data_IF_126769691418
#
_entry.id   IF_126769691418
#
_cell.length_a   1.000
_cell.length_b   1.000
_cell.length_c   1.000
_cell.angle_alpha   90.00
_cell.angle_beta   90.00
_cell.angle_gamma   90.00
#
_symmetry.space_group_name_H-M   'P 1'
#
loop_
_entity.id
_entity.type
_entity.pdbx_description
1 polymer ?
#
# COMPACT_ATOMS: atom_id res chain seq x y z
N UNK A 1 -23.58 80.31 -43.71
CA UNK A 1 -22.72 79.09 -42.71
C UNK A 1 -23.66 78.27 -42.10
N UNK A 2 -23.67 77.02 -42.64
CA UNK A 2 -24.52 76.38 -42.13
C UNK A 2 -23.64 75.12 -41.39
N UNK A 3 -23.66 74.87 -39.96
CA UNK A 3 -22.97 74.08 -39.69
C UNK A 3 -23.66 72.76 -39.65
N UNK A 4 -23.38 71.37 -40.41
CA UNK A 4 -23.67 70.42 -40.01
C UNK A 4 -23.58 69.83 -38.61
N UNK A 5 -24.60 70.32 -37.34
CA UNK A 5 -24.31 68.62 -36.42
C UNK A 5 -24.50 67.59 -36.74
N UNK A 6 -23.30 66.90 -37.33
CA UNK A 6 -23.31 65.49 -37.32
C UNK A 6 -24.00 64.98 -35.40
N UNK A 7 -24.59 64.21 -35.51
CA UNK A 7 -25.69 63.33 -34.76
C UNK A 7 -24.51 62.05 -34.38
N UNK A 8 -24.28 61.93 -33.63
CA UNK A 8 -23.57 60.58 -33.01
C UNK A 8 -24.76 60.00 -32.62
N UNK A 9 -25.46 59.47 -33.39
CA UNK A 9 -25.96 57.89 -32.73
C UNK A 9 -25.26 56.97 -32.12
N UNK A 10 -25.54 57.52 -30.95
CA UNK A 10 -25.00 56.22 -29.55
C UNK A 10 -25.70 54.96 -30.14
N UNK A 11 -24.36 54.17 -30.43
CA UNK A 11 -24.85 52.42 -30.41
C UNK A 11 -25.02 51.92 -29.52
N UNK A 12 -26.09 51.81 -28.92
CA UNK A 12 -26.35 51.42 -27.64
C UNK A 12 -26.98 49.84 -27.60
N UNK A 13 -27.07 49.38 -28.89
CA UNK A 13 -27.37 47.64 -29.24
C UNK A 13 -26.32 46.88 -29.50
N UNK A 14 -25.36 47.21 -29.25
CA UNK A 14 -24.22 46.12 -29.28
C UNK A 14 -23.76 45.66 -27.74
N UNK A 15 -24.57 46.07 -26.83
CA UNK A 15 -23.83 45.82 -25.57
C UNK A 15 -25.10 44.72 -24.95
N UNK A 16 -26.12 44.34 -25.31
CA UNK A 16 -27.02 43.03 -24.42
C UNK A 16 -27.32 41.94 -25.59
N UNK A 17 -27.32 42.08 -27.11
CA UNK A 17 -27.33 40.68 -27.97
C UNK A 17 -25.77 40.26 -27.36
N UNK A 18 -25.13 40.40 -27.12
CA UNK A 18 -23.47 39.63 -26.87
C UNK A 18 -23.07 39.05 -25.46
N UNK A 19 -23.88 39.62 -23.95
CA UNK A 19 -24.15 39.48 -23.32
C UNK A 19 -24.51 37.79 -22.88
N UNK A 20 -25.86 37.30 -23.77
CA UNK A 20 -25.97 35.76 -23.45
C UNK A 20 -25.35 35.11 -24.61
N UNK A 21 -24.83 35.29 -25.47
CA UNK A 21 -23.46 34.53 -26.48
C UNK A 21 -22.42 34.15 -25.00
N UNK A 22 -21.35 35.40 -25.16
CA UNK A 22 -21.06 35.77 -23.93
C UNK A 22 -20.86 34.46 -22.30
N UNK A 23 -22.04 34.43 -21.97
CA UNK A 23 -22.62 33.72 -20.76
C UNK A 23 -22.95 32.51 -21.25
N UNK A 24 -22.98 32.20 -22.53
CA UNK A 24 -23.42 30.60 -22.69
C UNK A 24 -21.76 30.22 -22.67
N UNK A 25 -20.79 30.82 -23.58
CA UNK A 25 -19.59 30.31 -24.10
C UNK A 25 -19.01 30.13 -22.49
N UNK A 26 -18.39 30.91 -21.44
CA UNK A 26 -18.20 30.62 -20.48
C UNK A 26 -18.73 29.82 -19.74
N UNK A 27 -19.93 29.28 -19.62
CA UNK A 27 -20.80 27.83 -18.92
C UNK A 27 -20.33 26.80 -20.06
N UNK A 28 -20.09 26.90 -21.43
CA UNK A 28 -19.76 25.91 -21.91
C UNK A 28 -18.23 25.33 -21.25
N UNK A 29 -17.46 26.50 -21.42
CA UNK A 29 -16.29 26.35 -21.16
C UNK A 29 -15.91 25.99 -19.93
N UNK A 30 -16.44 26.21 -18.57
CA UNK A 30 -16.75 26.37 -17.55
C UNK A 30 -17.20 24.49 -17.47
N UNK A 31 -18.40 24.23 -18.19
CA UNK A 31 -18.40 23.05 -17.60
C UNK A 31 -17.57 21.78 -18.57
N UNK A 32 -17.20 22.30 -19.81
CA UNK A 32 -15.63 20.99 -20.05
C UNK A 32 -14.66 21.05 -19.27
N UNK A 33 -14.53 22.05 -18.72
CA UNK A 33 -13.31 21.82 -17.36
C UNK A 33 -13.50 21.39 -16.40
N UNK A 34 -14.70 21.17 -15.66
CA UNK A 34 -14.98 20.68 -14.53
C UNK A 34 -15.62 19.27 -15.16
N UNK A 35 -15.62 19.05 -16.23
CA UNK A 35 -15.70 17.13 -16.86
C UNK A 35 -14.24 17.06 -17.14
N UNK A 36 -13.32 17.40 -17.53
CA UNK A 36 -12.31 17.05 -17.18
C UNK A 36 -11.38 16.99 -16.09
N UNK A 37 -11.57 17.94 -15.12
CA UNK A 37 -11.48 18.03 -13.84
C UNK A 37 -11.80 16.52 -13.19
N UNK A 38 -13.29 16.51 -13.22
CA UNK A 38 -13.76 15.29 -12.59
C UNK A 38 -13.35 13.46 -13.42
N UNK A 39 -12.80 13.95 -14.71
CA UNK A 39 -12.61 12.46 -15.16
C UNK A 39 -11.35 12.20 -14.57
N UNK A 40 -10.35 13.27 -14.20
CA UNK A 40 -8.71 12.93 -13.77
C UNK A 40 -8.87 12.94 -12.23
N UNK A 41 -9.82 13.30 -11.39
CA UNK A 41 -10.30 13.20 -9.86
C UNK A 41 -10.63 11.55 -9.87
N UNK A 42 -11.88 10.97 -10.87
CA UNK A 42 -12.38 9.52 -10.58
C UNK A 42 -10.72 8.47 -11.33
N UNK A 43 -10.02 8.99 -12.26
CA UNK A 43 -8.43 8.57 -12.71
C UNK A 43 -7.42 7.96 -11.74
N UNK A 44 -7.67 8.64 -10.37
CA UNK A 44 -6.48 9.11 -9.76
C UNK A 44 -7.17 8.14 -8.47
N UNK A 45 -7.16 6.63 -8.44
CA UNK A 45 -7.46 5.83 -7.87
C UNK A 45 -6.37 6.01 -6.32
N UNK A 46 -7.10 5.87 -5.13
CA UNK A 46 -6.15 5.90 -4.13
C UNK A 46 -4.74 5.27 -4.39
N UNK A 47 -3.48 5.37 -3.79
CA UNK A 47 -2.23 4.61 -3.90
C UNK A 47 -2.48 3.33 -2.86
N UNK A 48 -2.35 2.12 -3.51
CA UNK A 48 -2.60 0.98 -2.96
C UNK A 48 -1.43 0.89 -1.84
N UNK A 49 -1.99 0.56 -0.20
CA UNK A 49 -0.99 0.29 0.25
C UNK A 49 -1.25 -0.72 0.98
N UNK A 50 -0.10 -1.23 2.09
CA UNK A 50 -0.67 -2.13 2.78
C UNK A 50 -0.49 -1.84 3.76
N UNK A 51 -1.94 -2.27 4.61
CA UNK A 51 -2.21 -1.43 5.93
C UNK A 51 -1.24 -2.03 6.71
N UNK A 52 -1.85 -3.55 6.99
CA UNK A 52 -1.28 -4.22 7.91
C UNK A 52 -0.76 -5.74 7.45
N UNK A 53 0.38 -6.07 8.26
CA UNK A 53 0.69 -7.37 8.25
C UNK A 53 0.74 -8.30 10.15
N UNK A 54 -0.08 -9.75 9.71
CA UNK A 54 -0.45 -10.42 10.98
C UNK A 54 0.42 -11.49 10.59
N UNK A 55 0.78 -12.49 12.07
CA UNK A 55 1.57 -13.70 11.85
C UNK A 55 0.61 -14.57 12.85
N UNK A 56 0.74 -15.82 12.46
CA UNK A 56 0.21 -17.14 12.83
C UNK A 56 1.33 -17.76 13.01
N UNK A 57 2.25 -18.37 14.20
CA UNK A 57 2.14 -17.88 15.39
C UNK A 57 2.73 -16.35 15.59
N UNK A 58 2.01 -15.63 16.51
CA UNK A 58 2.46 -13.98 16.84
C UNK A 58 4.02 -14.50 17.61
N UNK A 59 4.36 -15.52 18.32
CA UNK A 59 5.12 -15.39 19.26
C UNK A 59 6.02 -17.09 18.61
N UNK A 60 7.37 -17.21 18.68
CA UNK A 60 8.08 -17.95 18.66
C UNK A 60 8.60 -18.91 19.80
N UNK A 61 8.54 -19.70 20.44
CA UNK A 61 9.04 -20.69 20.98
C UNK A 61 10.04 -21.78 20.65
N UNK A 62 11.54 -21.36 21.42
CA UNK A 62 12.44 -22.15 21.39
C UNK A 62 12.88 -22.69 22.76
N UNK A 63 13.16 -24.19 22.73
CA UNK A 63 13.39 -24.90 23.62
C UNK A 63 14.88 -25.90 23.86
N UNK A 64 15.55 -25.51 24.82
CA UNK A 64 17.44 -26.26 24.33
C UNK A 64 16.77 -27.72 25.07
N UNK A 65 16.92 -28.78 24.11
CA UNK A 65 16.23 -29.73 24.32
C UNK A 65 17.86 -30.61 25.12
N UNK A 66 18.93 -30.64 25.02
CA UNK A 66 19.97 -31.34 25.63
C UNK A 66 20.85 -30.40 26.48
N UNK A 67 20.88 -28.95 26.58
CA UNK A 67 21.45 -28.50 28.08
C UNK A 67 22.85 -27.40 27.50
N UNK A 68 22.96 -27.28 26.16
CA UNK A 68 24.20 -26.93 25.54
C UNK A 68 24.06 -25.55 25.42
N UNK A 69 23.35 -24.70 25.43
CA UNK A 69 22.52 -23.50 25.38
C UNK A 69 22.28 -23.08 23.70
N UNK A 70 22.20 -23.63 23.22
CA UNK A 70 21.53 -23.68 21.89
C UNK A 70 20.08 -24.47 22.17
N UNK A 71 19.18 -23.20 21.60
CA UNK A 71 17.38 -23.49 21.71
C UNK A 71 17.15 -23.51 20.21
N UNK A 72 16.27 -24.28 19.99
CA UNK A 72 16.40 -25.13 18.66
C UNK A 72 14.30 -25.20 18.52
N UNK A 73 14.17 -25.06 17.75
CA UNK A 73 12.63 -25.20 17.10
C UNK A 73 12.24 -25.88 15.69
N UNK A 74 12.63 -27.18 15.36
CA UNK A 74 12.56 -27.46 14.14
C UNK A 74 10.91 -27.97 13.58
N UNK A 75 10.36 -27.77 12.15
CA UNK A 75 9.54 -27.75 11.61
C UNK A 75 8.50 -26.91 12.13
N UNK A 76 9.06 -25.99 12.83
CA UNK A 76 7.81 -24.36 12.92
C UNK A 76 7.18 -24.01 11.24
N UNK A 77 5.98 -24.06 11.66
CA UNK A 77 5.01 -23.69 10.43
C UNK A 77 4.53 -22.24 10.75
N UNK A 78 4.59 -21.31 10.06
CA UNK A 78 4.50 -19.77 10.02
C UNK A 78 3.23 -19.24 9.11
N UNK A 79 2.28 -18.54 9.02
CA UNK A 79 1.43 -18.08 8.44
C UNK A 79 1.61 -16.59 8.33
N UNK A 80 1.79 -15.80 7.41
CA UNK A 80 1.59 -14.30 7.02
C UNK A 80 0.53 -14.01 6.62
N UNK A 81 -0.22 -12.94 7.20
CA UNK A 81 -1.60 -12.28 6.32
C UNK A 81 -1.15 -10.60 6.01
N UNK A 82 -1.62 -10.74 4.98
CA UNK A 82 -0.92 -9.16 4.09
C UNK A 82 -2.23 -8.68 3.66
N UNK A 83 -2.46 -7.77 4.34
CA UNK A 83 -3.76 -7.11 4.19
C UNK A 83 -3.87 -5.20 3.38
N UNK A 84 -4.93 -4.78 2.84
CA UNK A 84 -4.62 -3.33 1.90
C UNK A 84 -5.29 -2.28 2.88
N UNK A 85 -5.19 -1.18 2.51
CA UNK A 85 -5.62 -0.26 2.52
C UNK A 85 -7.45 -0.37 2.89
N UNK A 86 -7.70 -1.17 1.87
CA UNK A 86 -9.75 -1.83 1.81
C UNK A 86 -10.11 -2.30 2.85
N UNK A 87 -9.04 -3.54 3.46
CA UNK A 87 -9.32 -4.63 4.33
C UNK A 87 -9.26 -5.88 3.46
N UNK A 88 -8.69 -5.94 1.58
CA UNK A 88 -8.73 -6.41 1.19
C UNK A 88 -6.94 -7.49 1.38
N UNK A 89 -6.96 -8.84 0.95
CA UNK A 89 -6.09 -9.67 1.04
C UNK A 89 -5.07 -9.21 0.16
N UNK A 90 -3.84 -8.96 0.01
CA UNK A 90 -2.98 -8.69 -1.30
C UNK A 90 -2.03 -9.84 -1.21
N UNK A 91 -2.47 -10.21 -2.93
CA UNK A 91 -2.29 -11.40 -4.01
C UNK A 91 -0.85 -11.27 -4.43
N UNK A 92 0.09 -12.23 -4.42
CA UNK A 92 1.64 -11.82 -5.49
C UNK A 92 2.52 -11.01 -4.41
N UNK A 93 2.57 -10.76 -3.36
CA UNK A 93 3.18 -9.93 -2.36
C UNK A 93 4.36 -11.19 -2.19
N UNK A 94 5.74 -10.50 -2.20
CA UNK A 94 6.67 -11.12 -1.35
C UNK A 94 6.66 -11.13 -0.14
N UNK A 95 7.02 -12.33 0.74
CA UNK A 95 7.02 -12.23 1.97
C UNK A 95 8.64 -13.01 2.68
N UNK A 96 9.50 -11.98 3.13
CA UNK A 96 10.83 -13.04 3.70
C UNK A 96 10.67 -12.71 4.64
N UNK A 97 11.47 -13.36 5.71
CA UNK A 97 11.86 -13.90 7.20
C UNK A 97 13.11 -13.69 7.60
N UNK A 98 13.57 -12.53 8.19
CA UNK A 98 14.96 -12.43 8.83
C UNK A 98 14.80 -12.94 9.80
N UNK A 99 16.70 -12.45 10.88
CA UNK A 99 17.25 -12.51 11.54
C UNK A 99 16.16 -13.74 12.28
N UNK A 100 16.94 -13.62 13.87
CA UNK A 100 16.20 -14.47 14.79
C UNK A 100 16.90 -16.06 14.82
N UNK A 101 17.36 -16.09 13.95
CA UNK A 101 18.03 -17.46 14.12
C UNK A 101 17.10 -17.86 12.56
N UNK A 102 15.86 -17.70 12.13
CA UNK A 102 15.13 -18.27 11.30
C UNK A 102 15.85 -18.80 9.89
N UNK A 103 15.40 -19.80 9.56
CA UNK A 103 16.20 -20.87 8.40
C UNK A 103 15.04 -21.86 7.75
N UNK A 104 15.11 -22.29 6.05
CA UNK A 104 14.22 -23.34 5.69
C UNK A 104 15.25 -24.78 6.52
N UNK A 105 14.93 -25.62 5.85
CA UNK A 105 15.69 -27.29 6.11
C UNK A 105 17.15 -27.07 5.55
N UNK A 106 17.31 -26.22 4.24
CA UNK A 106 18.32 -25.70 3.63
C UNK A 106 19.21 -24.69 4.01
N UNK A 107 19.23 -24.44 5.32
CA UNK A 107 19.75 -23.06 6.14
C UNK A 107 19.91 -21.62 5.03
N UNK A 108 18.60 -21.69 3.84
CA UNK A 108 18.10 -20.29 3.09
C UNK A 108 17.17 -19.48 3.80
N UNK A 109 17.53 -18.21 3.75
CA UNK A 109 16.45 -17.23 4.20
C UNK A 109 15.03 -17.78 3.38
N UNK A 110 14.05 -18.02 4.35
CA UNK A 110 12.74 -17.98 3.67
C UNK A 110 11.82 -16.95 3.46
N UNK A 111 11.32 -17.50 2.35
CA UNK A 111 10.59 -16.56 1.72
C UNK A 111 9.57 -17.06 0.55
N UNK A 112 8.56 -16.86 0.71
CA UNK A 112 6.91 -17.14 0.02
C UNK A 112 5.95 -16.08 -0.78
N UNK A 113 5.41 -16.22 -1.59
CA UNK A 113 4.11 -15.54 -2.03
C UNK A 113 3.03 -15.58 -1.67
N UNK A 114 2.46 -14.57 -1.52
CA UNK A 114 0.60 -14.23 -0.63
C UNK A 114 -0.41 -14.72 -1.80
N UNK A 115 -0.85 -15.66 -1.33
CA UNK A 115 -2.57 -16.19 -2.39
C UNK A 115 -3.25 -14.84 -2.69
N UNK A 116 -4.59 -15.20 -3.18
CA UNK A 116 -5.54 -14.33 -3.23
C UNK A 116 -6.17 -14.26 -2.13
N UNK A 117 -6.40 -14.72 -1.13
CA UNK A 117 -6.35 -14.33 0.65
C UNK A 117 -5.38 -13.30 1.30
N UNK A 118 -4.35 -12.92 0.52
CA UNK A 118 -3.41 -12.34 1.51
C UNK A 118 -2.47 -13.14 2.26
N UNK A 119 -2.29 -14.42 2.14
CA UNK A 119 -1.60 -15.46 3.13
C UNK A 119 -0.28 -16.01 2.24
N UNK A 120 0.60 -15.64 3.13
CA UNK A 120 1.79 -16.41 3.23
C UNK A 120 2.19 -17.35 3.97
N UNK A 121 2.37 -18.55 2.96
CA UNK A 121 2.29 -20.31 4.21
C UNK A 121 4.36 -20.46 4.18
N UNK A 122 4.34 -20.63 5.44
CA UNK A 122 6.09 -21.27 5.31
C UNK A 122 5.69 -22.47 6.16
N UNK A 123 6.42 -23.95 5.97
CA UNK A 123 6.48 -24.90 5.96
C UNK A 123 7.72 -25.58 6.35
N UNK A 124 8.01 -26.22 7.78
CA UNK A 124 9.36 -26.76 8.16
C UNK A 124 10.23 -26.08 8.37
N UNK A 125 10.15 -24.78 8.60
CA UNK A 125 11.11 -23.74 9.43
C UNK A 125 12.03 -24.49 10.28
N UNK A 126 13.02 -24.07 10.65
CA UNK A 126 14.02 -23.99 11.62
C UNK A 126 14.32 -22.95 11.95
N UNK A 127 14.10 -22.55 13.55
CA UNK A 127 14.73 -21.70 14.62
C UNK A 127 15.68 -21.78 15.29
N UNK A 128 16.91 -21.81 15.50
CA UNK A 128 18.09 -21.83 16.17
C UNK A 128 18.52 -20.55 17.01
N UNK A 129 19.14 -20.31 17.98
CA UNK A 129 19.55 -19.26 18.58
C UNK A 129 20.54 -19.68 19.97
N UNK A 130 21.56 -18.86 20.37
CA UNK A 130 22.25 -19.12 21.91
C UNK A 130 21.43 -18.10 22.29
N UNK A 131 21.93 -18.95 23.85
CA UNK A 131 21.28 -18.17 24.87
C UNK A 131 19.86 -17.87 25.38
N UNK A 132 19.28 -17.72 26.72
CA UNK A 132 17.88 -16.73 26.65
C UNK A 132 17.11 -15.64 26.29
N UNK A 133 18.22 -14.84 25.81
CA UNK A 133 18.37 -13.23 25.32
C UNK A 133 17.08 -13.33 24.48
N UNK A 134 15.79 -12.82 24.01
CA UNK A 134 14.64 -12.86 23.18
C UNK A 134 15.75 -12.35 22.15
N UNK A 135 15.11 -12.51 20.92
CA UNK A 135 15.61 -12.65 19.50
C UNK A 135 14.34 -12.28 18.45
N UNK A 136 14.64 -11.45 17.45
CA UNK A 136 13.34 -11.13 16.17
C UNK A 136 13.44 -11.41 15.56
N UNK A 137 12.42 -12.37 14.77
CA UNK A 137 12.23 -12.37 13.38
C UNK A 137 11.49 -11.41 12.62
N UNK A 138 12.53 -10.87 11.94
CA UNK A 138 11.30 -9.57 10.73
C UNK A 138 10.43 -10.01 9.55
N UNK A 139 9.56 -9.75 9.64
CA UNK A 139 8.80 -10.44 8.16
C UNK A 139 9.11 -8.86 7.35
N UNK A 140 9.38 -8.90 6.71
CA UNK A 140 9.28 -8.02 5.28
C UNK A 140 8.27 -8.06 4.12
N UNK A 141 7.65 -7.72 3.77
CA UNK A 141 6.52 -7.68 2.82
C UNK A 141 6.56 -6.38 1.41
N UNK A 142 7.21 -7.34 0.56
CA UNK A 142 7.15 -6.21 -0.66
C UNK A 142 6.42 -6.46 -2.05
N UNK A 143 5.06 -5.51 -2.47
CA UNK A 143 4.50 -6.07 -3.70
C UNK A 143 4.98 -4.60 -4.98
N UNK A 144 5.26 -5.78 -6.09
CA UNK A 144 4.88 -4.51 -6.89
C UNK A 144 3.43 -3.37 -7.11
N UNK A 145 3.77 -2.23 -7.47
CA UNK A 145 2.65 -1.40 -7.56
C UNK A 145 1.61 -0.87 -6.20
N UNK A 146 2.51 -1.16 -5.35
CA UNK A 146 1.96 -0.55 -3.62
C UNK A 146 3.38 0.47 -3.30
N UNK A 147 3.18 0.90 -2.45
CA UNK A 147 3.60 2.51 -2.16
C UNK A 147 4.49 2.31 -1.23
N UNK A 148 4.13 1.18 -0.74
CA UNK A 148 4.82 1.26 0.96
C UNK A 148 5.28 -0.45 1.06
N UNK A 149 6.03 -0.66 1.38
CA UNK A 149 6.87 -1.64 2.30
C UNK A 149 6.51 -2.22 4.08
N UNK A 150 6.19 -2.79 4.06
CA UNK A 150 5.41 -3.16 5.23
C UNK A 150 6.45 -4.37 6.44
N UNK A 151 6.52 -3.96 7.53
CA UNK A 151 7.16 -5.08 7.99
C UNK A 151 6.40 -5.56 9.62
N UNK A 152 6.80 -6.34 10.09
CA UNK A 152 6.37 -7.12 11.47
C UNK A 152 7.41 -7.95 11.61
N UNK A 153 7.49 -7.85 13.07
CA UNK A 153 8.40 -8.19 14.35
C UNK A 153 7.95 -9.67 15.26
N UNK A 154 8.07 -10.77 15.29
CA UNK A 154 7.80 -11.96 15.79
C UNK A 154 8.99 -12.17 16.77
N UNK A 155 8.96 -12.21 18.45
CA UNK A 155 9.77 -12.27 18.86
C UNK A 155 9.94 -13.75 19.39
N UNK A 156 11.46 -14.03 19.16
CA UNK A 156 11.49 -15.73 19.72
C UNK A 156 11.95 -15.38 20.64
N UNK A 157 11.11 -16.47 21.93
CA UNK A 157 11.30 -16.80 23.38
C UNK A 157 12.45 -18.13 23.62
N UNK A 158 13.26 -18.04 24.42
CA UNK A 158 13.96 -18.70 24.87
C UNK A 158 13.03 -19.81 26.28
N UNK A 159 12.42 -21.04 26.28
CA UNK A 159 12.47 -21.47 27.74
C UNK A 159 12.51 -22.43 27.45
#
# INVERSE_FOLDING_TARGET
>A
MLVRRKQIESDRNGGIEGLPLQLMIIVLIAGISMAIILGWTNGLGAPRTIASVNSDPSEIIVADANGDGLYTNDGLDIAVFVVDNEGKGVEGATVVLEGGGVTTDDGKTPHATTDQQGRASFSSLCVSKYGRSVSFVTVTVVKSNFVSTASLTIPVIAE
#
